data_IF_889205732928
#
_entry.id   IF_889205732928
#
_cell.length_a   1.000
_cell.length_b   1.000
_cell.length_c   1.000
_cell.angle_alpha   90.00
_cell.angle_beta   90.00
_cell.angle_gamma   90.00
#
_symmetry.space_group_name_H-M   'P 1'
#
loop_
_entity.id
_entity.type
_entity.pdbx_description
1 polymer ?
#
# COMPACT_ATOMS: atom_id res chain seq x y z
N UNK A 1 29.03 9.16 9.53
CA UNK A 1 28.32 8.36 9.68
C UNK A 1 26.92 8.25 8.25
N UNK A 2 27.11 7.46 7.78
CA UNK A 2 25.90 7.40 6.37
C UNK A 2 24.77 6.69 6.99
N UNK A 3 23.36 7.63 6.95
CA UNK A 3 22.51 7.37 7.51
C UNK A 3 21.58 6.80 6.13
N UNK A 4 22.61 5.67 5.17
CA UNK A 4 22.09 5.63 4.53
C UNK A 4 21.26 4.04 3.91
N UNK A 5 21.56 2.87 5.37
CA UNK A 5 21.11 1.89 5.29
C UNK A 5 20.78 1.12 6.52
N UNK A 6 19.88 2.03 7.37
CA UNK A 6 19.41 1.54 8.51
C UNK A 6 17.76 1.82 8.58
N UNK A 7 17.14 0.68 8.18
CA UNK A 7 15.92 0.30 7.74
C UNK A 7 15.48 0.84 9.34
N UNK A 8 14.31 1.69 9.82
CA UNK A 8 14.09 2.23 11.39
C UNK A 8 13.29 1.09 11.61
N UNK A 9 12.81 1.01 13.08
CA UNK A 9 12.17 0.18 13.64
C UNK A 9 10.62 0.39 13.38
N UNK A 10 10.41 0.97 12.87
CA UNK A 10 9.22 1.63 12.40
C UNK A 10 8.65 1.73 10.74
N UNK A 11 9.87 1.68 10.17
CA UNK A 11 9.73 0.96 8.73
C UNK A 11 9.63 -0.26 8.49
N UNK A 12 10.65 -1.21 9.80
CA UNK A 12 10.41 -2.97 9.56
C UNK A 12 8.91 -2.87 10.04
N UNK A 13 8.35 -2.34 11.09
CA UNK A 13 7.16 -2.56 11.17
C UNK A 13 5.82 -2.29 10.40
N UNK A 14 6.26 -1.20 9.53
CA UNK A 14 5.21 -1.41 8.44
C UNK A 14 5.33 -1.98 7.01
N UNK A 15 6.58 -2.56 6.63
CA UNK A 15 6.67 -3.90 6.38
C UNK A 15 5.90 -5.31 7.20
N UNK A 16 5.91 -5.33 7.67
CA UNK A 16 5.35 -6.81 8.35
C UNK A 16 3.81 -6.20 8.08
N UNK A 17 3.43 -5.43 8.21
CA UNK A 17 1.89 -5.41 7.90
C UNK A 17 1.69 -5.16 6.49
N UNK A 18 2.48 -4.72 5.67
CA UNK A 18 2.16 -4.71 4.31
C UNK A 18 2.92 -5.85 3.35
N UNK A 19 3.26 -6.97 4.40
CA UNK A 19 3.39 -8.45 4.33
C UNK A 19 2.29 -8.88 4.70
N UNK A 20 1.78 -8.91 5.80
CA UNK A 20 0.14 -9.70 6.57
C UNK A 20 -0.56 -9.09 5.41
N UNK A 21 -0.71 -8.19 4.70
CA UNK A 21 -1.36 -7.90 3.48
C UNK A 21 -1.09 -7.92 2.44
N UNK A 22 -0.37 -8.56 2.11
CA UNK A 22 0.30 -9.29 0.54
C UNK A 22 -0.15 -10.62 0.77
N UNK A 23 0.01 -11.17 1.66
CA UNK A 23 -0.15 -12.83 2.33
C UNK A 23 -1.87 -12.67 2.13
N UNK A 24 -2.44 -11.92 3.13
CA UNK A 24 -3.98 -11.82 2.74
C UNK A 24 -4.79 -11.91 1.17
N UNK A 25 -3.63 -11.21 0.65
CA UNK A 25 -4.21 -10.66 -0.81
C UNK A 25 -3.98 -12.17 -1.87
N UNK A 26 -2.83 -12.81 -1.57
CA UNK A 26 -2.43 -13.96 -2.36
C UNK A 26 -3.74 -14.83 -1.64
N UNK A 27 -3.87 -15.11 -0.13
CA UNK A 27 -5.27 -15.98 -0.15
C UNK A 27 -6.45 -15.83 -0.42
N UNK A 28 -6.76 -14.53 -0.48
CA UNK A 28 -7.82 -14.39 -0.45
C UNK A 28 -8.44 -13.00 -2.11
N UNK A 29 -7.56 -12.60 -2.30
CA UNK A 29 -7.47 -11.45 -3.64
C UNK A 29 -8.01 -12.12 -4.66
N UNK A 30 -8.72 -11.20 -5.61
CA UNK A 30 -7.97 -9.93 -5.66
C UNK A 30 -8.19 -8.34 -5.05
N UNK A 31 -9.24 -8.49 -3.99
CA UNK A 31 -9.39 -7.46 -2.96
C UNK A 31 -9.80 -8.50 -1.84
N UNK A 32 -9.95 -6.91 -0.41
CA UNK A 32 -9.72 -7.93 0.53
C UNK A 32 -10.87 -8.85 1.00
N UNK A 33 -11.90 -8.98 -0.21
CA UNK A 33 -13.13 -9.68 0.42
C UNK A 33 -13.00 -10.37 -0.77
N UNK A 34 -12.52 -10.86 -1.81
CA UNK A 34 -12.50 -12.01 -2.72
C UNK A 34 -11.98 -11.03 -4.19
N UNK A 35 -13.26 -11.63 -4.92
CA UNK A 35 -13.22 -10.80 -6.33
C UNK A 35 -13.91 -9.68 -6.59
N UNK A 36 -14.80 -9.21 -5.65
CA UNK A 36 -15.66 -7.43 -5.62
C UNK A 36 -14.92 -6.88 -4.99
N UNK A 37 -14.55 -5.94 -5.03
CA UNK A 37 -14.07 -4.43 -4.17
C UNK A 37 -16.04 -4.40 -2.94
N UNK A 38 -15.19 -4.20 -1.27
CA UNK A 38 -15.98 -4.06 -0.70
C UNK A 38 -15.72 -2.22 0.03
N UNK A 39 -16.69 -2.38 0.97
CA UNK A 39 -16.62 -0.93 1.81
C UNK A 39 -14.89 -1.58 2.70
N UNK A 40 -14.32 -2.66 3.08
CA UNK A 40 -13.17 -2.62 3.46
C UNK A 40 -12.34 -1.75 2.31
N UNK A 41 -12.15 -2.11 0.90
CA UNK A 41 -11.44 -1.53 0.08
C UNK A 41 -11.64 0.12 -0.07
N UNK A 42 -12.77 0.26 0.00
CA UNK A 42 -12.58 1.86 0.01
C UNK A 42 -12.36 2.28 0.91
N UNK A 43 -12.33 1.90 2.15
CA UNK A 43 -12.07 2.92 3.59
C UNK A 43 -10.47 2.48 3.73
N UNK A 44 -9.54 1.41 2.89
CA UNK A 44 -8.62 1.30 3.41
C UNK A 44 -7.53 1.88 1.95
N UNK A 45 -7.89 2.41 0.96
CA UNK A 45 -7.38 2.83 -0.43
C UNK A 45 -6.95 3.78 0.01
N UNK A 46 -7.54 5.16 0.05
CA UNK A 46 -7.18 6.14 0.42
C UNK A 46 -6.34 6.37 1.47
N UNK A 47 -6.10 5.76 2.57
CA UNK A 47 -4.68 5.83 3.18
C UNK A 47 -3.81 4.80 3.00
N UNK A 48 -4.06 4.06 1.73
CA UNK A 48 -2.42 3.05 0.68
C UNK A 48 -1.96 4.51 -0.05
N UNK A 49 -3.04 5.18 -0.50
CA UNK A 49 -2.73 6.08 -1.41
C UNK A 49 -1.59 6.93 -0.71
N UNK A 50 -2.47 7.93 0.30
CA UNK A 50 -1.37 8.78 1.19
C UNK A 50 0.37 8.32 1.83
N UNK A 51 -0.28 6.77 2.07
CA UNK A 51 1.06 6.24 2.53
C UNK A 51 2.10 6.32 1.39
N UNK A 52 2.01 5.35 0.08
CA UNK A 52 2.59 5.97 -0.90
C UNK A 52 3.65 6.82 -1.12
N UNK A 53 2.52 7.90 -1.46
CA UNK A 53 2.86 9.62 -1.92
C UNK A 53 3.98 10.19 -0.87
N UNK A 54 3.65 9.83 0.86
CA UNK A 54 4.37 10.72 1.72
C UNK A 54 5.23 9.80 1.99
N UNK A 55 5.44 8.46 1.82
CA UNK A 55 6.61 7.57 1.69
C UNK A 55 7.51 8.18 0.59
N UNK A 56 7.02 8.08 -0.29
CA UNK A 56 8.19 8.82 -1.41
C UNK A 56 8.64 10.12 -1.58
N UNK A 57 7.96 11.25 -0.78
CA UNK A 57 7.86 12.46 -1.01
C UNK A 57 9.35 12.81 0.61
N UNK A 58 8.46 12.38 1.64
CA UNK A 58 9.07 12.83 3.06
C UNK A 58 10.53 12.14 2.69
N UNK A 59 10.55 10.43 2.57
CA UNK A 59 11.46 9.81 2.93
C UNK A 59 12.21 8.90 1.90
N UNK A 60 12.07 9.54 0.59
CA UNK A 60 12.64 8.96 -0.56
C UNK A 60 11.88 7.00 -0.61
N UNK A 61 11.17 6.61 0.42
CA UNK A 61 10.93 5.28 0.66
C UNK A 61 9.82 4.75 -0.17
N UNK A 62 10.47 3.83 -1.02
CA UNK A 62 9.14 2.99 -1.72
C UNK A 62 9.21 1.23 -1.51
N UNK A 63 7.65 0.94 -1.55
CA UNK A 63 7.43 -0.06 -1.37
C UNK A 63 8.17 -1.45 -1.97
N UNK A 64 8.39 -2.38 -1.67
CA UNK A 64 9.22 -3.74 -2.38
C UNK A 64 8.12 -3.98 -3.40
N UNK A 65 9.24 -3.86 -4.28
CA UNK A 65 8.49 -4.62 -5.27
C UNK A 65 7.94 -6.16 -5.64
N UNK A 66 8.38 -6.42 -4.47
CA UNK A 66 8.29 -7.97 -3.87
C UNK A 66 6.73 -8.37 -3.82
N UNK A 67 6.56 -7.44 -3.20
CA UNK A 67 5.26 -7.34 -2.75
C UNK A 67 3.98 -7.27 -4.30
N UNK A 68 4.02 -8.05 -5.05
CA UNK A 68 3.03 -8.06 -6.47
C UNK A 68 2.15 -7.92 -6.30
N UNK A 69 1.05 -8.37 -4.99
CA UNK A 69 -0.24 -9.00 -4.91
C UNK A 69 -0.94 -7.35 -4.65
N UNK A 70 -0.29 -6.47 -3.38
CA UNK A 70 -0.39 -5.27 -2.77
C UNK A 70 -0.45 -4.34 -4.11
N UNK A 71 0.79 -4.20 -5.12
CA UNK A 71 0.90 -3.29 -5.90
C UNK A 71 0.22 -3.39 -7.48
N UNK A 72 -0.65 -4.92 -7.40
CA UNK A 72 -1.75 -5.25 -8.55
C UNK A 72 -2.92 -4.86 -7.39
N UNK A 73 -3.35 -4.52 -6.31
CA UNK A 73 -4.26 -4.18 -5.49
C UNK A 73 -4.24 -2.88 -5.79
N UNK A 74 -3.24 -1.75 -5.23
CA UNK A 74 -3.34 -0.52 -5.78
C UNK A 74 -3.56 0.20 -6.97
N UNK A 75 -3.31 -0.53 -8.08
CA UNK A 75 -3.31 -0.29 -9.43
C UNK A 75 -4.69 -0.94 -9.54
N UNK A 76 -5.54 -2.02 -9.23
CA UNK A 76 -6.47 -2.24 -9.13
C UNK A 76 -7.88 -1.38 -9.03
N UNK A 77 -7.50 -0.61 -7.49
CA UNK A 77 -8.84 0.51 -6.83
C UNK A 77 -8.06 1.87 -7.35
N UNK A 78 -6.77 2.45 -8.07
CA UNK A 78 -6.67 3.36 -8.62
C UNK A 78 -7.48 4.17 -9.40
N UNK A 79 -8.47 4.09 -10.63
CA UNK A 79 -9.72 3.96 -10.89
C UNK A 79 -11.01 4.63 -9.89
N UNK A 80 -10.96 4.07 -8.49
CA UNK A 80 -12.13 4.71 -7.50
C UNK A 80 -11.60 6.06 -7.06
N UNK A 81 -10.24 5.99 -6.68
CA UNK A 81 -9.85 7.23 -5.84
C UNK A 81 -9.26 8.10 -7.19
N UNK A 82 -8.88 7.78 -7.89
CA UNK A 82 -8.77 9.03 -9.51
C UNK A 82 -9.91 10.13 -9.81
N UNK A 83 -11.22 9.20 -9.29
CA UNK A 83 -12.46 9.81 -9.63
C UNK A 83 -13.02 11.54 -8.35
N UNK A 84 -12.06 11.02 -6.93
CA UNK A 84 -12.23 11.82 -5.57
C UNK A 84 -10.80 12.61 -5.43
N UNK A 85 -9.91 12.45 -6.18
CA UNK A 85 -8.92 12.98 -6.07
C UNK A 85 -8.60 14.21 -5.42
N UNK A 86 -8.33 14.62 -4.39
CA UNK A 86 -8.32 15.73 -3.95
C UNK A 86 -7.51 16.66 -4.59
N UNK A 87 -7.90 17.69 -5.30
CA UNK A 87 -6.75 18.79 -6.00
C UNK A 87 -5.76 19.28 -5.02
N UNK A 88 -4.81 18.51 -4.54
CA UNK A 88 -3.51 19.30 -3.76
C UNK A 88 -2.71 20.78 -4.71
#
# INVERSE_FOLDING_TARGET
MNRENQVTFREQALLVELKALEDHLKAQGPYVAGEKVTSVDLALAPKLYHLVIALGHFKNWVIPESLAHFHNYIKGLKPIFTKYKPSF
#
